data_IF_284603679086
#
_entry.id   IF_284603679086
#
_cell.length_a   1.000
_cell.length_b   1.000
_cell.length_c   1.000
_cell.angle_alpha   90.00
_cell.angle_beta   90.00
_cell.angle_gamma   90.00
#
_symmetry.space_group_name_H-M   'P 1'
#
loop_
_entity.id
_entity.type
_entity.pdbx_description
1 polymer ?
#
# COMPACT_ATOMS: atom_id res chain seq x y z
N UNK A 1 14.23 12.20 -19.37
CA UNK A 1 14.21 13.03 -19.33
C UNK A 1 15.32 14.48 -19.61
N UNK A 2 15.58 14.91 -20.22
CA UNK A 2 16.74 15.56 -20.95
C UNK A 2 16.93 17.06 -19.71
N UNK A 3 17.93 17.67 -19.77
CA UNK A 3 18.01 19.62 -18.78
C UNK A 3 17.29 20.01 -19.85
N UNK A 4 17.31 20.15 -21.28
CA UNK A 4 16.92 20.82 -21.55
C UNK A 4 15.05 21.10 -21.45
N UNK A 5 14.81 19.84 -21.19
CA UNK A 5 13.21 19.54 -20.84
C UNK A 5 13.19 20.37 -19.37
N UNK A 6 13.72 19.98 -18.18
CA UNK A 6 14.01 20.43 -17.24
C UNK A 6 13.39 21.95 -16.84
N UNK A 7 14.79 22.46 -17.93
CA UNK A 7 14.62 23.98 -18.35
C UNK A 7 13.15 24.83 -18.77
N UNK A 8 12.83 23.93 -19.53
CA UNK A 8 11.38 24.55 -20.29
C UNK A 8 10.16 24.41 -19.23
N UNK A 9 10.20 23.24 -18.44
CA UNK A 9 9.29 23.12 -17.23
C UNK A 9 9.76 24.35 -16.27
N UNK A 10 10.86 24.30 -16.10
CA UNK A 10 10.85 25.99 -14.62
C UNK A 10 10.49 26.67 -15.74
N UNK A 11 10.93 27.47 -16.66
CA UNK A 11 10.44 28.60 -17.42
C UNK A 11 8.61 28.70 -17.79
N UNK A 12 8.04 27.30 -17.77
CA UNK A 12 6.71 27.77 -18.04
C UNK A 12 6.22 27.57 -16.82
N UNK A 13 6.11 26.78 -15.29
CA UNK A 13 5.79 26.29 -14.68
C UNK A 13 6.20 27.05 -13.05
N UNK A 14 7.47 27.44 -13.27
CA UNK A 14 8.48 28.22 -12.43
C UNK A 14 9.26 27.07 -11.57
N UNK A 15 10.16 27.69 -10.42
CA UNK A 15 10.49 27.12 -9.45
C UNK A 15 10.39 27.51 -8.18
N UNK A 16 10.44 26.56 -7.10
CA UNK A 16 10.82 25.30 -7.10
C UNK A 16 9.30 24.44 -7.94
N UNK A 17 9.46 23.51 -8.04
CA UNK A 17 8.57 22.71 -8.55
C UNK A 17 8.78 21.04 -8.74
N UNK A 18 7.83 20.16 -8.47
CA UNK A 18 8.45 18.65 -8.04
C UNK A 18 7.85 18.40 -10.37
N UNK A 19 8.71 17.44 -10.43
CA UNK A 19 8.85 16.99 -12.17
C UNK A 19 8.55 15.39 -12.12
N UNK A 20 7.86 14.69 -12.43
CA UNK A 20 7.73 13.29 -12.31
C UNK A 20 7.84 12.92 -14.03
N UNK A 21 8.73 11.76 -14.16
CA UNK A 21 8.93 11.51 -15.20
C UNK A 21 8.38 9.87 -15.60
N UNK A 22 6.90 10.50 -16.26
CA UNK A 22 6.39 8.87 -16.78
C UNK A 22 7.03 8.07 -17.38
N UNK A 23 7.82 8.07 -18.23
CA UNK A 23 8.33 7.05 -18.86
C UNK A 23 9.26 6.38 -18.08
N UNK A 24 9.97 6.70 -16.92
CA UNK A 24 10.49 6.16 -16.34
C UNK A 24 10.22 5.31 -15.18
N UNK A 25 8.76 5.88 -14.64
CA UNK A 25 7.89 4.80 -14.25
C UNK A 25 7.61 3.86 -14.73
N UNK A 26 7.29 3.78 -15.89
CA UNK A 26 6.80 2.94 -16.90
C UNK A 26 7.85 1.96 -17.05
N UNK A 27 8.92 2.23 -17.42
CA UNK A 27 10.19 1.28 -17.41
C UNK A 27 10.42 0.60 -16.36
N UNK A 28 10.27 0.98 -14.92
CA UNK A 28 11.22 0.72 -13.52
C UNK A 28 9.71 -0.51 -13.58
N UNK A 29 7.87 0.01 -13.82
CA UNK A 29 7.57 -1.22 -13.40
C UNK A 29 7.64 -2.19 -14.26
N UNK A 30 7.65 -2.03 -15.85
CA UNK A 30 7.91 -2.98 -16.60
C UNK A 30 8.98 -3.88 -16.21
N UNK A 31 10.72 -3.52 -16.19
CA UNK A 31 11.36 -4.31 -15.40
C UNK A 31 10.71 -5.12 -14.30
N UNK A 32 10.42 -4.65 -13.33
CA UNK A 32 10.34 -4.83 -12.06
C UNK A 32 8.82 -6.32 -12.54
N UNK A 33 7.56 -6.08 -13.28
CA UNK A 33 7.05 -7.29 -13.77
C UNK A 33 7.12 -8.38 -14.86
N UNK A 34 8.12 -8.22 -15.83
CA UNK A 34 8.95 -8.75 -16.30
C UNK A 34 9.59 -9.87 -15.48
N UNK A 35 10.45 -9.25 -14.29
CA UNK A 35 10.92 -10.68 -13.80
C UNK A 35 10.53 -11.25 -12.98
N UNK A 36 8.97 -11.53 -13.27
CA UNK A 36 8.16 -12.42 -12.31
C UNK A 36 6.74 -13.39 -12.88
N UNK A 37 6.46 -14.30 -12.59
CA UNK A 37 5.38 -15.00 -13.17
C UNK A 37 4.10 -14.52 -13.60
N UNK A 38 3.47 -14.52 -14.61
CA UNK A 38 2.75 -13.31 -15.13
C UNK A 38 1.14 -13.31 -14.19
N UNK A 39 0.83 -14.81 -13.26
CA UNK A 39 0.43 -14.12 -11.85
C UNK A 39 0.42 -13.40 -10.66
N UNK A 40 1.96 -12.75 -10.89
CA UNK A 40 2.55 -12.16 -9.74
C UNK A 40 1.64 -10.87 -10.00
N UNK A 41 0.67 -10.26 -8.67
CA UNK A 41 0.20 -9.12 -8.71
C UNK A 41 0.88 -7.78 -8.09
N UNK A 42 0.95 -7.23 -8.38
CA UNK A 42 1.72 -5.86 -7.91
C UNK A 42 1.28 -4.57 -7.47
N UNK A 43 1.45 -4.45 -5.59
CA UNK A 43 1.09 -3.43 -4.92
C UNK A 43 1.83 -2.23 -5.04
N UNK A 44 1.72 -0.69 -5.23
CA UNK A 44 1.69 0.28 -5.12
C UNK A 44 1.76 0.70 -3.88
N UNK A 45 3.09 1.40 -2.88
CA UNK A 45 2.87 1.74 -2.11
C UNK A 45 2.17 3.42 -1.92
N UNK A 46 1.08 3.40 -1.65
CA UNK A 46 0.85 5.24 -1.77
C UNK A 46 1.10 6.05 -1.22
N UNK A 47 1.57 5.57 0.59
CA UNK A 47 2.33 6.70 1.02
C UNK A 47 3.37 6.84 0.31
N UNK A 48 4.08 6.13 -0.62
CA UNK A 48 5.39 6.66 -1.42
C UNK A 48 5.39 7.73 -2.19
N UNK A 49 4.06 7.92 -2.73
CA UNK A 49 3.72 9.08 -3.45
C UNK A 49 2.15 9.03 -3.75
N UNK A 50 1.50 9.75 -3.29
CA UNK A 50 -0.23 9.97 -3.36
C UNK A 50 -0.57 11.06 -4.76
N UNK A 51 0.47 11.30 -5.09
CA UNK A 51 -0.51 12.28 -6.29
C UNK A 51 -1.79 11.58 -7.42
N UNK A 52 -2.48 11.79 -7.19
CA UNK A 52 -3.82 11.25 -7.82
C UNK A 52 -3.06 10.94 -9.62
N UNK A 53 -2.43 11.59 -10.46
CA UNK A 53 -2.12 11.58 -11.52
C UNK A 53 -1.46 10.43 -11.67
N UNK A 54 -0.48 10.18 -10.58
CA UNK A 54 0.45 8.84 -10.85
C UNK A 54 0.19 7.90 -10.12
N UNK A 55 -1.11 7.66 -9.55
CA UNK A 55 -1.96 6.76 -9.24
C UNK A 55 -2.82 6.59 -10.48
N UNK A 56 -3.35 7.07 -10.98
CA UNK A 56 -3.99 7.04 -12.33
C UNK A 56 -2.83 6.25 -13.07
N UNK A 57 -1.81 6.71 -13.45
CA UNK A 57 -0.51 6.03 -14.29
C UNK A 57 -0.29 5.01 -14.04
N UNK A 58 -0.19 4.23 -12.99
CA UNK A 58 -0.21 2.78 -12.04
C UNK A 58 -1.02 2.29 -12.37
N UNK A 59 -2.67 2.79 -12.16
CA UNK A 59 -3.63 2.16 -12.13
C UNK A 59 -3.72 1.62 -14.00
N UNK A 60 -3.56 2.15 -14.74
CA UNK A 60 -3.31 2.04 -16.21
C UNK A 60 -2.14 0.73 -16.26
N UNK A 61 -0.78 1.23 -16.23
CA UNK A 61 0.15 0.36 -15.95
C UNK A 61 -0.38 -1.06 -16.06
N UNK A 62 -1.69 -1.68 -15.00
CA UNK A 62 -2.18 -2.50 -14.65
C UNK A 62 -1.72 -2.80 -12.99
N UNK A 63 -1.04 -1.73 -12.44
CA UNK A 63 -0.58 -2.11 -10.67
C UNK A 63 -1.74 -2.35 -10.32
N UNK A 64 -1.35 -2.62 -8.50
CA UNK A 64 -2.81 -2.90 -7.52
C UNK A 64 -2.00 -1.80 -6.68
N UNK A 65 -2.89 -1.16 -5.47
CA UNK A 65 -2.89 0.22 -4.87
C UNK A 65 -2.82 -0.75 -3.26
N UNK A 66 -1.59 -0.22 -2.42
CA UNK A 66 -1.29 -1.00 -1.01
C UNK A 66 -1.37 0.83 -0.27
N UNK A 67 -2.61 0.78 0.55
CA UNK A 67 -2.83 2.20 1.06
C UNK A 67 -2.54 1.88 2.99
N UNK A 68 -2.49 2.72 3.73
CA UNK A 68 -2.27 3.11 4.78
C UNK A 68 -3.12 3.41 5.75
N UNK A 69 -3.54 4.04 4.96
CA UNK A 69 -5.15 4.77 5.26
C UNK A 69 -6.24 4.70 5.04
N UNK A 70 -7.60 5.34 5.54
CA UNK A 70 -9.35 5.40 4.33
C UNK A 70 -8.69 6.07 3.44
N UNK A 71 -8.24 7.12 4.01
CA UNK A 71 -8.10 8.14 2.48
C UNK A 71 -7.24 7.90 1.54
N UNK A 72 -6.20 7.04 1.40
CA UNK A 72 -5.26 6.71 0.34
C UNK A 72 -6.60 5.73 -0.37
N UNK A 73 -7.14 4.99 0.56
CA UNK A 73 -8.38 4.33 0.00
C UNK A 73 -9.08 4.53 -0.81
N UNK A 74 -9.93 6.04 -0.23
CA UNK A 74 -11.04 6.66 -1.44
C UNK A 74 -10.07 7.48 -2.14
N UNK A 75 -8.74 7.65 -2.47
CA UNK A 75 -7.76 8.25 -3.29
C UNK A 75 -7.88 7.54 -4.32
N UNK A 76 -7.59 6.17 -4.32
CA UNK A 76 -7.18 4.80 -5.02
C UNK A 76 -8.59 4.62 -5.76
N UNK A 77 -9.80 4.61 -5.12
CA UNK A 77 -11.23 4.79 -6.01
C UNK A 77 -11.40 5.73 -6.68
N UNK A 78 -10.76 6.82 -5.93
CA UNK A 78 -11.19 8.45 -7.10
C UNK A 78 -10.22 8.40 -8.33
N UNK A 79 -8.56 7.71 -8.09
CA UNK A 79 -8.04 7.66 -8.89
C UNK A 79 -8.34 6.06 -10.05
N UNK A 80 -9.17 5.40 -9.78
CA UNK A 80 -9.81 4.78 -10.59
C UNK A 80 -9.50 3.14 -10.70
N UNK A 81 -9.06 2.64 -9.29
CA UNK A 81 -8.75 1.42 -8.96
C UNK A 81 -9.85 0.70 -8.66
N UNK A 82 -10.26 -0.47 -9.01
CA UNK A 82 -11.76 -1.26 -8.60
C UNK A 82 -10.68 -1.80 -7.32
N UNK A 83 -12.09 -1.82 -6.61
CA UNK A 83 -11.83 -2.35 -4.98
C UNK A 83 -10.94 -3.42 -4.67
N UNK A 84 -11.27 -4.27 -5.68
CA UNK A 84 -10.37 -5.79 -5.40
C UNK A 84 -9.02 -5.70 -5.77
N UNK A 85 -8.80 -4.78 -6.23
CA UNK A 85 -7.56 -4.16 -6.63
C UNK A 85 -6.67 -3.16 -5.13
N UNK A 86 -7.65 -2.97 -3.96
CA UNK A 86 -6.59 -1.80 -3.53
C UNK A 86 -6.75 -2.83 -2.16
N UNK A 87 -5.41 -3.04 -1.11
CA UNK A 87 -5.38 -3.52 -0.07
C UNK A 87 -5.17 -2.35 1.08
N UNK A 88 -5.95 -2.62 1.94
CA UNK A 88 -5.86 -1.43 3.34
C UNK A 88 -5.00 -2.26 4.49
N UNK A 89 -3.42 -1.77 4.08
CA UNK A 89 -2.53 -2.23 4.84
C UNK A 89 -2.60 -0.98 6.56
N UNK A 90 -3.03 -0.90 7.28
CA UNK A 90 -3.35 0.11 8.00
C UNK A 90 -2.11 -0.27 9.22
N UNK A 91 -1.91 0.86 10.41
CA UNK A 91 -1.28 0.47 11.52
C UNK A 91 -1.64 1.38 12.48
N UNK A 92 -1.94 0.74 14.01
CA UNK A 92 -2.87 1.77 14.89
C UNK A 92 -3.86 2.57 14.52
N UNK A 93 -5.11 1.32 13.88
CA UNK A 93 -6.21 2.19 13.40
C UNK A 93 -7.60 1.39 13.98
N UNK A 94 -8.48 1.98 14.18
CA UNK A 94 -9.57 1.50 15.71
C UNK A 94 -10.55 0.63 14.32
N UNK A 95 -11.43 0.13 14.85
CA UNK A 95 -12.34 -0.98 14.36
C UNK A 95 -13.02 -0.04 13.51
N UNK A 96 -14.01 1.50 13.45
CA UNK A 96 -14.53 2.20 12.71
C UNK A 96 -13.41 2.20 11.21
N UNK A 97 -12.51 2.11 11.31
CA UNK A 97 -11.97 2.32 9.46
C UNK A 97 -11.70 0.77 9.00
N UNK A 98 -11.47 -0.14 9.86
CA UNK A 98 -11.99 -1.33 9.12
C UNK A 98 -13.02 -1.19 8.68
N UNK A 99 -14.40 -0.69 9.47
CA UNK A 99 -15.20 -1.12 8.61
C UNK A 99 -15.76 -0.13 7.73
N UNK A 100 -15.23 0.88 7.44
CA UNK A 100 -15.24 1.83 6.42
C UNK A 100 -14.52 1.14 5.43
N UNK A 101 -13.49 0.36 5.63
CA UNK A 101 -12.48 -0.29 4.23
C UNK A 101 -13.92 -1.08 3.67
N UNK A 102 -14.13 -2.01 4.68
CA UNK A 102 -15.54 -3.17 4.28
C UNK A 102 -16.22 -2.69 3.72
N UNK A 103 -16.98 -1.29 4.32
CA UNK A 103 -17.98 -1.02 3.26
C UNK A 103 -17.64 -0.83 1.76
N UNK A 104 -16.30 0.24 1.75
CA UNK A 104 -15.82 0.00 0.23
C UNK A 104 -15.49 -1.08 -0.36
N UNK A 105 -15.27 -2.25 0.10
CA UNK A 105 -15.12 -3.91 -0.50
C UNK A 105 -13.97 -3.92 -1.10
N UNK A 106 -12.75 -3.44 -0.43
CA UNK A 106 -11.36 -3.75 -0.19
C UNK A 106 -10.81 -5.00 0.42
N UNK A 107 -9.72 -5.19 -0.03
CA UNK A 107 -9.11 -6.18 0.47
C UNK A 107 -8.37 -5.27 1.82
N UNK A 108 -8.41 -5.98 2.88
CA UNK A 108 -8.54 -5.85 4.46
C UNK A 108 -7.29 -6.59 5.18
N UNK A 109 -6.01 -5.97 5.72
CA UNK A 109 -5.29 -6.54 6.48
C UNK A 109 -4.99 -5.73 7.89
N UNK A 110 -4.90 -7.11 8.84
CA UNK A 110 -5.18 -6.56 10.58
C UNK A 110 -3.88 -7.20 10.82
N UNK A 111 -3.88 -5.81 11.42
CA UNK A 111 -1.71 -6.23 12.16
C UNK A 111 -1.73 -6.52 13.71
N UNK A 112 -2.93 -6.26 13.99
CA UNK A 112 -2.79 -6.74 15.65
C UNK A 112 -3.81 -7.61 16.04
N UNK A 113 -3.63 -7.99 17.52
CA UNK A 113 -4.46 -9.31 18.00
C UNK A 113 -6.03 -8.43 18.08
N UNK A 114 -5.67 -7.59 18.78
CA UNK A 114 -7.03 -6.78 19.84
C UNK A 114 -8.30 -6.51 19.08
N UNK A 115 -7.84 -5.78 17.37
CA UNK A 115 -8.56 -5.63 16.11
C UNK A 115 -8.98 -6.83 15.56
N UNK A 116 -8.08 -7.86 14.91
CA UNK A 116 -8.49 -9.28 15.38
C UNK A 116 -9.43 -9.77 15.94
N UNK A 117 -9.56 -9.71 17.24
CA UNK A 117 -10.68 -9.91 17.78
C UNK A 117 -11.94 -9.15 18.25
N UNK A 118 -11.72 -8.15 18.22
CA UNK A 118 -12.84 -7.17 18.05
C UNK A 118 -13.54 -7.22 16.07
N UNK A 119 -13.01 -7.90 15.47
CA UNK A 119 -13.34 -7.81 13.98
C UNK A 119 -14.34 -9.56 14.05
N UNK A 120 -13.48 -10.35 14.65
CA UNK A 120 -14.33 -11.90 15.14
C UNK A 120 -15.04 -11.71 15.85
N UNK A 121 -15.52 -11.13 16.70
CA UNK A 121 -16.31 -11.13 17.66
C UNK A 121 -17.78 -10.39 16.57
N UNK A 122 -17.06 -9.57 16.08
CA UNK A 122 -18.18 -8.92 15.67
C UNK A 122 -18.81 -9.68 14.62
N UNK A 123 -17.92 -9.89 13.24
CA UNK A 123 -18.34 -9.89 11.83
C UNK A 123 -18.14 -11.63 11.48
N UNK A 124 -17.63 -12.32 12.69
CA UNK A 124 -17.64 -13.83 12.20
C UNK A 124 -16.61 -14.29 10.80
N UNK A 125 -17.02 -14.96 10.25
CA UNK A 125 -15.96 -15.29 9.44
C UNK A 125 -16.68 -15.12 7.98
N UNK A 126 -17.86 -13.40 7.67
CA UNK A 126 -18.55 -13.36 6.77
C UNK A 126 -17.89 -12.43 6.03
N UNK A 127 -16.22 -11.69 6.11
CA UNK A 127 -15.57 -11.08 5.58
C UNK A 127 -14.14 -11.47 5.27
N UNK A 128 -13.33 -11.63 4.15
CA UNK A 128 -12.21 -12.29 3.96
C UNK A 128 -11.09 -11.49 4.74
N UNK A 129 -9.94 -11.53 5.36
CA UNK A 129 -9.20 -10.67 5.67
C UNK A 129 -7.43 -11.27 5.35
N UNK A 130 -6.50 -10.40 5.58
CA UNK A 130 -5.23 -11.22 5.45
C UNK A 130 -5.08 -10.70 7.12
N UNK A 131 -3.64 -11.26 7.69
CA UNK A 131 -3.39 -10.49 8.51
C UNK A 131 -1.55 -10.69 8.48
N UNK A 132 -1.39 -9.35 8.99
CA UNK A 132 0.43 -9.43 9.29
C UNK A 132 0.94 -9.97 10.53
N UNK A 133 1.72 -10.95 10.32
CA UNK A 133 2.86 -11.24 11.06
C UNK A 133 3.53 -11.06 11.08
N UNK A 134 4.69 -10.38 12.40
CA UNK A 134 5.65 -10.47 12.44
C UNK A 134 6.84 -11.56 12.69
N UNK A 135 7.64 -11.95 12.11
CA UNK A 135 8.48 -13.30 12.19
C UNK A 135 9.54 -13.09 13.58
N UNK A 136 9.41 -11.93 14.01
CA UNK A 136 10.82 -11.30 15.28
C UNK A 136 11.90 -11.83 14.27
N UNK A 137 12.29 -11.92 12.70
CA UNK A 137 13.40 -11.87 12.53
C UNK A 137 14.19 -10.29 11.74
N UNK A 138 15.58 -10.03 12.24
CA UNK A 138 16.17 -9.14 11.31
C UNK A 138 16.41 -9.24 10.10
N UNK A 139 16.12 -7.94 9.51
CA UNK A 139 16.13 -8.77 7.63
C UNK A 139 16.19 -6.62 7.26
N UNK A 140 17.23 -6.55 6.53
CA UNK A 140 17.45 -5.43 6.11
C UNK A 140 18.43 -5.10 6.03
N UNK A 141 19.50 -3.88 5.43
CA UNK A 141 20.80 -2.86 6.24
C UNK A 141 20.48 -2.37 6.92
N UNK A 142 19.32 -1.66 7.45
CA UNK A 142 19.30 -0.59 8.35
C UNK A 142 18.11 -0.87 9.50
N UNK A 143 18.62 -1.03 11.12
CA UNK A 143 17.56 -1.60 12.07
C UNK A 143 16.42 -0.52 12.28
N UNK A 144 16.65 0.98 11.68
CA UNK A 144 15.12 2.21 11.77
C UNK A 144 14.36 1.79 10.74
N UNK A 145 14.66 1.12 9.87
CA UNK A 145 13.44 0.61 8.40
C UNK A 145 13.26 -0.18 8.88
N UNK A 146 13.95 -1.71 9.60
CA UNK A 146 13.65 -2.64 9.33
C UNK A 146 11.80 -3.05 10.43
N UNK A 147 10.83 -3.38 10.13
CA UNK A 147 9.83 -4.05 10.20
C UNK A 147 9.41 -5.44 10.81
N UNK A 148 10.73 -6.15 10.89
CA UNK A 148 10.11 -7.90 11.42
C UNK A 148 10.64 -8.14 12.74
N UNK A 149 11.55 -7.29 13.22
CA UNK A 149 12.22 -7.44 14.30
C UNK A 149 11.78 -7.37 15.71
N UNK A 150 11.85 -8.03 16.86
CA UNK A 150 10.76 -7.90 18.09
C UNK A 150 10.16 -6.59 18.97
N UNK A 151 11.05 -5.62 18.52
CA UNK A 151 10.71 -4.47 18.94
C UNK A 151 9.62 -3.48 18.04
N UNK A 152 9.50 -3.71 16.57
CA UNK A 152 8.42 -3.53 15.70
C UNK A 152 7.45 -3.56 15.91
N UNK A 153 6.57 -2.27 16.01
CA UNK A 153 5.24 -1.89 16.50
C UNK A 153 4.22 -3.00 15.14
N UNK A 154 4.68 -3.51 13.78
CA UNK A 154 4.30 -3.64 13.05
C UNK A 154 3.70 -5.73 12.78
N UNK A 155 2.36 -5.71 12.68
CA UNK A 155 2.08 -6.84 12.59
C UNK A 155 1.85 -8.30 14.32
N UNK A 156 1.30 -9.05 14.15
CA UNK A 156 1.04 -9.89 14.66
C UNK A 156 2.18 -11.12 15.56
N UNK A 157 3.02 -10.76 16.36
CA UNK A 157 3.81 -11.71 16.85
C UNK A 157 3.81 -13.10 16.17
N UNK A 158 4.97 -13.75 15.59
CA UNK A 158 4.68 -15.60 15.65
C UNK A 158 4.48 -16.23 16.67
N UNK A 159 4.76 -15.33 17.70
CA UNK A 159 4.41 -16.76 19.16
C UNK A 159 3.04 -16.51 19.32
N UNK A 160 2.22 -15.37 18.78
CA UNK A 160 0.96 -15.36 19.46
C UNK A 160 -0.25 -16.18 18.24
N UNK A 161 0.62 -16.75 17.25
CA UNK A 161 0.07 -17.59 15.96
C UNK A 161 -1.33 -18.37 16.44
N UNK A 162 -1.07 -19.14 17.67
CA UNK A 162 -1.74 -20.09 18.26
C UNK A 162 -3.42 -19.48 19.19
N UNK A 163 -3.34 -17.72 18.82
CA UNK A 163 -4.23 -17.29 19.31
C UNK A 163 -5.32 -16.42 18.00
N UNK A 164 -4.73 -16.53 16.59
CA UNK A 164 -5.62 -16.65 15.66
C UNK A 164 -6.36 -17.86 15.14
#
# INVERSE_FOLDING_TARGET
>A
MTDKDLLKIAEQFGTPTYVYDAESIKTQYEKLTSSFHKSTRFFYACKALSNINILKFINKLGGSLDCVSINEVKLGIRAGFEAKRILFTPNCVDLAEIEEAMSLKVHINIDNISILEQFGNKFGNSYPIFVRINPHIFAGGNYKISTGHIDSKFGISIHQLRHI
#
